data_IF_554956563929
#
_entry.id   IF_554956563929
#
_cell.length_a   1.000
_cell.length_b   1.000
_cell.length_c   1.000
_cell.angle_alpha   90.00
_cell.angle_beta   90.00
_cell.angle_gamma   90.00
#
_symmetry.space_group_name_H-M   'P 1'
#
loop_
_entity.id
_entity.type
_entity.pdbx_description
1 polymer ?
#
# COMPACT_ATOMS: atom_id res chain seq x y z
N UNK A 1 21.46 0.22 11.43
CA UNK A 1 20.72 -0.66 12.71
C UNK A 1 21.33 -0.89 14.11
N UNK A 2 22.80 -0.10 14.05
CA UNK A 2 23.72 -0.25 15.11
C UNK A 2 23.76 0.63 16.43
N UNK A 3 21.84 0.60 16.62
CA UNK A 3 21.72 1.43 17.75
C UNK A 3 20.10 0.88 18.59
N UNK A 4 19.68 -0.37 18.33
CA UNK A 4 18.88 -0.92 19.22
C UNK A 4 19.42 -1.75 19.88
N UNK A 5 19.25 -1.49 21.39
CA UNK A 5 19.63 -2.33 22.71
C UNK A 5 18.74 -3.51 22.92
N UNK A 6 19.17 -4.75 23.60
CA UNK A 6 18.43 -5.43 24.36
C UNK A 6 16.74 -5.00 24.44
N UNK A 7 16.37 -4.40 25.77
CA UNK A 7 15.59 -3.41 26.01
C UNK A 7 14.70 -3.14 24.91
N UNK A 8 15.14 -2.79 23.84
CA UNK A 8 14.31 -1.91 23.01
C UNK A 8 13.90 -3.40 21.83
N UNK A 9 15.13 -4.11 21.96
CA UNK A 9 14.56 -5.85 21.15
C UNK A 9 13.72 -6.57 21.70
N UNK A 10 13.69 -6.35 23.29
CA UNK A 10 12.35 -6.88 23.72
C UNK A 10 11.54 -6.29 23.82
N UNK A 11 11.12 -4.85 23.72
CA UNK A 11 10.19 -3.88 23.75
C UNK A 11 9.10 -4.27 22.20
N UNK A 12 9.84 -4.55 20.94
CA UNK A 12 10.07 -5.14 19.93
C UNK A 12 9.29 -6.37 19.99
N UNK A 13 9.46 -7.39 20.57
CA UNK A 13 9.23 -8.77 20.95
C UNK A 13 7.76 -8.48 21.25
N UNK A 14 7.81 -8.07 22.15
CA UNK A 14 6.60 -8.21 23.08
C UNK A 14 5.28 -7.07 22.40
N UNK A 15 5.65 -5.91 21.70
CA UNK A 15 4.84 -5.87 20.62
C UNK A 15 3.78 -6.89 19.89
N UNK A 16 5.02 -7.68 19.08
CA UNK A 16 4.54 -8.64 18.12
C UNK A 16 3.78 -9.82 19.00
N UNK A 17 4.24 -10.35 20.24
CA UNK A 17 3.92 -11.34 20.73
C UNK A 17 2.20 -10.87 21.31
N UNK A 18 2.41 -9.96 22.67
CA UNK A 18 1.23 -9.59 23.73
C UNK A 18 0.13 -8.73 22.53
N UNK A 19 0.54 -7.97 21.67
CA UNK A 19 -0.13 -6.87 20.70
C UNK A 19 -0.76 -7.02 19.55
N UNK A 20 -0.17 -8.77 19.13
CA UNK A 20 -0.24 -8.77 17.91
C UNK A 20 -0.31 -8.49 16.71
N UNK A 21 0.87 -6.63 16.57
CA UNK A 21 1.21 -5.92 15.97
C UNK A 21 1.93 -6.70 14.44
N UNK A 22 1.96 -6.28 13.44
CA UNK A 22 3.56 -6.65 12.79
C UNK A 22 4.88 -6.14 13.51
N UNK A 23 5.38 -7.45 12.62
CA UNK A 23 6.70 -6.74 13.23
C UNK A 23 7.56 -5.22 12.90
N UNK A 24 7.29 -4.74 11.23
CA UNK A 24 7.51 -3.70 10.64
C UNK A 24 6.70 -2.87 11.31
N UNK A 25 5.10 -2.70 12.27
CA UNK A 25 4.74 -1.58 13.41
C UNK A 25 5.36 -1.63 14.38
N UNK A 26 5.58 -2.62 14.48
CA UNK A 26 6.41 -3.08 15.99
C UNK A 26 7.86 -2.33 15.91
N UNK A 27 8.52 -2.27 14.85
CA UNK A 27 9.97 -1.60 14.24
C UNK A 27 9.51 -0.17 13.98
N UNK A 28 8.96 -0.26 13.58
CA UNK A 28 8.34 1.82 13.42
C UNK A 28 8.26 2.61 14.57
N UNK A 29 7.16 1.50 15.69
CA UNK A 29 6.80 2.39 17.25
C UNK A 29 8.24 2.19 17.89
N UNK A 30 9.09 1.18 17.92
CA UNK A 30 10.34 1.61 18.36
C UNK A 30 11.65 2.63 17.37
N UNK A 31 11.19 2.95 17.02
CA UNK A 31 11.85 4.12 15.72
C UNK A 31 11.23 5.30 16.05
N UNK A 32 9.79 5.06 16.69
CA UNK A 32 9.70 6.77 16.23
C UNK A 32 9.75 6.86 18.13
N UNK A 33 10.05 5.93 19.39
CA UNK A 33 10.17 6.59 20.43
C UNK A 33 11.95 6.31 20.44
N UNK A 34 12.57 6.09 20.05
CA UNK A 34 14.09 6.31 19.39
C UNK A 34 14.26 7.81 19.14
N UNK A 35 13.42 8.58 18.32
CA UNK A 35 12.98 9.90 17.87
C UNK A 35 12.99 10.94 18.91
N UNK A 36 12.03 9.79 19.81
CA UNK A 36 11.36 11.09 21.21
C UNK A 36 12.09 11.16 21.86
N UNK A 37 13.46 10.08 22.23
CA UNK A 37 14.46 10.12 23.06
C UNK A 37 15.42 10.63 22.40
N UNK A 38 15.49 11.59 21.72
CA UNK A 38 16.50 12.65 21.06
C UNK A 38 17.53 11.67 20.24
N UNK A 39 17.05 10.80 19.55
CA UNK A 39 17.92 9.59 18.36
C UNK A 39 18.91 9.36 19.57
N UNK A 40 18.83 8.81 20.92
CA UNK A 40 19.20 8.17 22.00
C UNK A 40 18.80 6.75 21.97
N UNK A 41 19.38 5.82 22.28
CA UNK A 41 19.11 4.30 22.69
C UNK A 41 18.55 4.56 24.08
N UNK A 42 17.37 3.88 24.66
CA UNK A 42 17.14 3.93 25.57
C UNK A 42 16.65 3.00 26.46
N UNK A 43 16.85 2.56 27.66
CA UNK A 43 17.09 1.36 28.93
C UNK A 43 15.36 1.50 29.68
N UNK A 44 14.97 2.40 29.57
CA UNK A 44 13.65 2.54 29.98
C UNK A 44 12.68 3.17 29.63
N UNK A 45 12.20 3.70 29.97
CA UNK A 45 10.74 4.53 28.89
C UNK A 45 10.16 6.25 30.08
N UNK A 46 11.39 6.59 30.73
CA UNK A 46 11.07 7.46 32.16
C UNK A 46 11.15 9.02 31.48
N UNK A 47 11.82 8.74 29.74
CA UNK A 47 12.00 10.06 29.16
C UNK A 47 10.83 10.41 28.83
N UNK A 48 9.17 9.49 28.78
CA UNK A 48 8.29 9.91 28.37
C UNK A 48 7.76 10.89 29.58
N UNK A 49 8.36 10.59 30.54
CA UNK A 49 7.54 11.77 31.45
C UNK A 49 7.52 12.86 31.45
N UNK A 50 8.75 13.47 30.76
CA UNK A 50 8.85 14.84 30.82
C UNK A 50 7.85 14.78 29.26
N UNK A 51 6.37 15.52 29.67
CA UNK A 51 5.83 15.26 28.24
C UNK A 51 5.90 16.68 27.62
N UNK A 52 6.31 17.83 28.09
CA UNK A 52 6.59 19.11 27.58
C UNK A 52 7.75 18.98 26.77
N UNK A 53 8.95 18.62 26.93
CA UNK A 53 9.94 18.07 25.50
C UNK A 53 9.28 16.92 24.91
N UNK A 54 8.53 16.04 25.46
CA UNK A 54 7.31 15.15 23.73
C UNK A 54 7.21 16.09 23.46
N UNK A 55 6.14 16.84 23.77
CA UNK A 55 5.61 18.03 23.13
C UNK A 55 6.14 19.05 21.78
N UNK A 56 6.86 19.54 22.47
CA UNK A 56 8.08 19.71 21.69
C UNK A 56 8.96 19.37 20.20
N UNK A 57 8.64 18.47 20.59
CA UNK A 57 9.50 17.15 19.26
C UNK A 57 8.05 17.28 18.73
N UNK A 58 6.88 16.62 18.98
CA UNK A 58 5.70 16.07 18.57
C UNK A 58 5.44 17.38 17.96
N UNK A 59 5.47 18.37 17.68
CA UNK A 59 5.17 19.73 17.41
C UNK A 59 6.16 20.44 16.11
N UNK A 60 6.94 19.66 15.52
CA UNK A 60 7.35 19.61 14.43
C UNK A 60 6.97 18.70 13.45
N UNK A 61 6.34 18.11 13.61
CA UNK A 61 5.69 16.86 12.84
C UNK A 61 4.01 17.19 12.25
N UNK A 62 3.62 16.95 11.33
CA UNK A 62 2.22 16.78 10.68
C UNK A 62 1.59 15.79 11.75
N UNK A 63 0.22 16.25 11.39
CA UNK A 63 -1.21 15.84 12.66
C UNK A 63 -0.71 14.16 12.35
N UNK A 64 -0.54 13.43 11.21
CA UNK A 64 -0.77 11.99 10.57
C UNK A 64 0.51 11.47 11.57
N UNK A 65 2.05 12.30 11.69
CA UNK A 65 2.61 12.21 12.14
C UNK A 65 2.90 12.02 12.95
N UNK A 66 1.94 12.60 14.18
CA UNK A 66 1.99 12.74 15.57
C UNK A 66 0.83 11.64 15.73
N UNK A 67 0.07 11.52 15.30
CA UNK A 67 -0.98 10.57 15.79
C UNK A 67 0.20 9.58 15.49
N UNK A 68 0.78 8.97 14.64
CA UNK A 68 1.42 7.66 14.59
C UNK A 68 2.43 7.45 15.54
N UNK A 69 3.15 8.61 16.18
CA UNK A 69 4.30 8.62 17.45
C UNK A 69 3.04 8.50 18.44
N UNK A 70 1.95 8.77 19.22
CA UNK A 70 1.54 8.92 19.39
C UNK A 70 0.81 7.44 19.77
N UNK A 71 0.41 6.88 18.71
CA UNK A 71 -0.12 5.06 18.78
C UNK A 71 0.95 4.73 19.18
N UNK A 72 2.32 4.74 18.55
CA UNK A 72 3.78 4.13 19.15
C UNK A 72 3.55 4.39 20.87
N UNK A 73 3.43 5.34 21.55
CA UNK A 73 3.90 5.41 22.44
C UNK A 73 3.04 4.75 23.38
N UNK A 74 1.45 4.61 23.28
CA UNK A 74 0.39 4.48 24.02
C UNK A 74 0.38 3.29 23.55
N UNK A 75 0.93 2.46 22.88
CA UNK A 75 0.89 0.97 22.39
C UNK A 75 2.36 0.56 23.64
N UNK A 76 3.43 0.88 23.23
CA UNK A 76 4.11 0.42 24.03
C UNK A 76 3.88 0.43 25.72
N UNK A 77 3.84 2.06 26.06
CA UNK A 77 3.14 1.94 27.18
C UNK A 77 2.33 0.53 27.92
N UNK A 78 1.04 0.68 27.10
CA UNK A 78 0.35 -0.40 27.56
C UNK A 78 0.79 -1.68 27.58
N UNK A 79 2.08 -1.97 27.69
CA UNK A 79 2.42 -3.08 27.63
C UNK A 79 2.87 -2.95 29.20
N UNK A 80 2.89 -2.03 30.24
CA UNK A 80 3.39 -1.67 31.36
C UNK A 80 2.17 -1.13 32.17
N UNK A 81 0.71 -0.78 31.68
CA UNK A 81 -0.18 -0.20 32.21
C UNK A 81 -0.87 -0.96 33.41
N UNK A 82 -0.49 -1.43 33.82
CA UNK A 82 -0.77 -2.77 35.04
C UNK A 82 0.48 -1.94 36.19
N UNK A 83 1.55 -1.48 35.93
CA UNK A 83 2.51 -0.99 36.68
C UNK A 83 2.23 0.52 37.62
N UNK A 84 2.00 0.67 38.80
CA UNK A 84 1.90 1.91 39.34
C UNK A 84 2.20 3.05 38.61
N UNK A 85 3.42 3.33 38.26
CA UNK A 85 4.33 4.30 37.77
C UNK A 85 4.25 4.59 36.50
N UNK A 86 3.79 3.75 35.94
CA UNK A 86 3.02 3.75 34.38
C UNK A 86 1.56 3.97 34.18
N UNK A 87 0.84 3.63 34.56
CA UNK A 87 -0.99 4.03 34.79
C UNK A 87 -1.20 5.46 34.03
N UNK A 88 -0.61 6.41 35.13
CA UNK A 88 -1.34 7.92 34.81
C UNK A 88 -0.65 8.19 33.44
N UNK A 89 0.91 7.90 33.28
CA UNK A 89 1.63 8.30 31.99
C UNK A 89 0.86 7.76 30.42
N UNK A 90 0.24 6.19 30.67
CA UNK A 90 -0.13 5.59 29.84
C UNK A 90 -1.63 6.44 29.56
N UNK A 91 -2.61 6.30 30.50
CA UNK A 91 -3.49 7.32 30.48
C UNK A 91 -3.67 8.49 29.82
N UNK A 92 -2.37 9.68 30.11
CA UNK A 92 -2.02 10.72 29.76
C UNK A 92 -2.10 11.30 28.15
N UNK A 93 -1.18 10.25 27.51
CA UNK A 93 -0.79 9.84 26.20
C UNK A 93 -1.93 9.24 24.94
N UNK A 94 -3.00 8.21 25.91
CA UNK A 94 -4.21 7.37 25.58
C UNK A 94 -4.75 8.41 25.35
N UNK A 95 -5.32 9.50 26.14
CA UNK A 95 -6.31 10.28 26.19
C UNK A 95 -5.82 11.34 25.33
N UNK A 96 -4.80 11.80 25.33
CA UNK A 96 -4.05 12.41 23.95
C UNK A 96 -4.26 12.15 22.45
N UNK A 97 -3.71 10.60 22.32
CA UNK A 97 -4.06 9.92 21.17
C UNK A 97 -5.56 10.24 20.59
N UNK A 98 -6.47 9.99 21.79
CA UNK A 98 -7.87 10.10 21.00
C UNK A 98 -8.14 11.43 20.83
N UNK A 99 -8.12 12.24 21.59
CA UNK A 99 -8.10 13.85 21.32
C UNK A 99 -7.63 13.90 19.38
N UNK A 100 -6.70 13.82 19.16
CA UNK A 100 -5.78 13.82 17.85
C UNK A 100 -6.92 13.33 17.05
N UNK A 101 -7.43 12.13 17.50
CA UNK A 101 -8.24 11.13 16.51
C UNK A 101 -9.17 11.69 16.15
N UNK A 102 -9.78 12.17 17.10
CA UNK A 102 -11.36 13.05 16.86
C UNK A 102 -10.78 14.12 16.32
N UNK A 103 -10.14 15.20 16.63
CA UNK A 103 -9.75 15.91 15.80
C UNK A 103 -9.60 15.54 14.27
N UNK A 104 -9.26 14.70 14.21
CA UNK A 104 -8.73 14.44 12.77
C UNK A 104 -9.87 14.05 11.69
N UNK A 105 -10.97 13.48 12.42
CA UNK A 105 -12.30 12.76 12.12
C UNK A 105 -13.47 13.86 11.39
N UNK A 106 -12.81 14.86 12.29
CA UNK A 106 -13.78 16.38 12.16
C UNK A 106 -13.20 17.02 11.47
N UNK A 107 -12.04 16.91 10.69
CA UNK A 107 -11.55 17.58 9.27
C UNK A 107 -11.94 16.59 8.04
N UNK A 108 -12.23 17.99 7.38
CA UNK A 108 -13.13 16.92 6.19
C UNK A 108 -12.54 16.02 5.59
N UNK A 109 -12.34 14.88 5.48
CA UNK A 109 -11.41 13.81 5.29
C UNK A 109 -11.40 13.73 3.31
N UNK A 110 -12.40 14.65 3.01
CA UNK A 110 -12.39 14.58 1.86
C UNK A 110 -11.70 15.97 0.57
N UNK A 111 -11.49 16.56 1.59
CA UNK A 111 -10.05 17.89 1.27
C UNK A 111 -9.08 17.89 0.69
N UNK A 112 -8.27 17.74 -0.15
CA UNK A 112 -7.43 17.40 -1.06
C UNK A 112 -6.18 18.02 -0.10
N UNK A 113 -4.81 17.16 0.61
CA UNK A 113 -3.91 17.94 1.06
C UNK A 113 -3.26 18.89 -0.48
N UNK A 114 -2.55 19.59 -0.33
CA UNK A 114 -1.32 20.61 -0.60
C UNK A 114 -0.49 19.33 -1.44
N UNK A 115 0.43 18.63 -0.97
CA UNK A 115 0.37 17.47 -1.65
C UNK A 115 -0.35 16.55 -2.89
N UNK A 116 -1.62 16.67 -2.22
CA UNK A 116 -2.20 15.82 -3.73
C UNK A 116 -2.68 16.63 -4.68
N UNK A 117 -3.29 17.94 -4.13
CA UNK A 117 -3.38 19.09 -5.13
C UNK A 117 -1.74 19.33 -6.27
N UNK A 118 -1.33 19.57 -5.76
CA UNK A 118 0.13 19.20 -6.97
C UNK A 118 0.23 18.52 -7.67
N UNK A 119 0.07 17.05 -6.75
CA UNK A 119 0.67 15.78 -7.86
C UNK A 119 -0.98 15.13 -8.55
N UNK A 120 -2.03 15.96 -8.44
CA UNK A 120 -3.24 15.69 -9.35
C UNK A 120 -3.30 15.80 -10.63
N UNK A 121 -4.06 14.61 -11.07
CA UNK A 121 -4.43 14.39 -12.69
C UNK A 121 -5.67 14.42 -12.43
N UNK A 122 -6.27 14.61 -13.80
CA UNK A 122 -7.80 13.48 -13.97
C UNK A 122 -7.40 11.18 -14.51
N UNK A 123 -8.68 11.07 -14.44
CA UNK A 123 -8.37 9.83 -14.68
C UNK A 123 -7.85 9.79 -16.34
N UNK A 124 -8.49 10.38 -16.90
CA UNK A 124 -8.73 10.63 -18.54
C UNK A 124 -7.13 10.49 -19.00
N UNK A 125 -5.98 11.71 -18.15
CA UNK A 125 -4.96 11.81 -18.36
C UNK A 125 -4.09 10.68 -17.73
N UNK A 126 -4.33 9.50 -17.06
CA UNK A 126 -3.59 8.30 -16.58
C UNK A 126 -3.84 7.42 -17.80
N UNK A 127 -4.88 7.58 -18.59
CA UNK A 127 -5.55 6.47 -19.96
C UNK A 127 -4.25 6.77 -20.52
N UNK A 128 -4.39 8.30 -21.39
CA UNK A 128 -3.55 8.50 -22.07
C UNK A 128 -2.43 8.36 -21.76
N UNK A 129 -1.82 8.24 -20.75
CA UNK A 129 -0.25 7.94 -20.39
C UNK A 129 -0.44 6.28 -20.57
N UNK A 130 -0.95 5.76 -20.20
CA UNK A 130 -1.26 4.20 -20.58
C UNK A 130 -0.74 4.11 -22.54
N UNK A 131 -2.00 4.62 -22.66
CA UNK A 131 -2.01 4.75 -24.44
C UNK A 131 -0.69 4.97 -25.14
N UNK A 132 0.18 6.21 -24.45
CA UNK A 132 1.35 6.43 -24.42
C UNK A 132 2.32 5.13 -25.02
N UNK A 133 2.26 4.68 -23.23
CA UNK A 133 3.51 3.43 -23.54
C UNK A 133 2.77 2.69 -24.12
N UNK A 134 1.69 2.25 -24.49
CA UNK A 134 1.20 1.54 -25.70
C UNK A 134 1.91 1.61 -27.10
N UNK A 135 1.75 2.69 -27.64
CA UNK A 135 2.67 2.89 -28.77
C UNK A 135 3.88 2.80 -28.96
N UNK A 136 4.80 3.56 -28.13
CA UNK A 136 5.90 2.73 -27.82
C UNK A 136 6.08 0.87 -28.32
N UNK A 137 5.24 0.50 -27.38
CA UNK A 137 5.35 -0.73 -27.43
C UNK A 137 5.53 -1.56 -28.92
N UNK A 138 4.23 -0.68 -29.59
CA UNK A 138 4.31 -1.36 -30.99
C UNK A 138 5.46 -1.75 -31.34
N UNK A 139 6.23 -0.17 -31.35
CA UNK A 139 7.95 -0.14 -32.35
C UNK A 139 8.75 -1.76 -32.39
N UNK A 140 8.33 -2.40 -30.74
CA UNK A 140 9.55 -3.53 -30.63
C UNK A 140 8.60 -4.67 -30.03
N UNK A 141 7.61 -4.88 -29.99
CA UNK A 141 6.44 -6.06 -29.53
C UNK A 141 7.18 -7.27 -30.49
N UNK A 142 7.36 -7.27 -31.32
CA UNK A 142 7.22 -7.98 -32.70
C UNK A 142 9.00 -8.87 -32.93
N UNK A 143 10.03 -8.21 -31.75
CA UNK A 143 11.27 -8.29 -32.02
C UNK A 143 11.24 -10.07 -30.89
N UNK A 144 12.65 -10.25 -31.48
CA UNK A 144 12.94 -11.87 -31.00
C UNK A 144 13.28 -11.32 -29.56
N UNK A 145 13.91 -10.48 -29.01
CA UNK A 145 14.74 -10.08 -28.23
C UNK A 145 14.67 -8.53 -28.06
N UNK A 146 14.32 -8.00 -26.73
CA UNK A 146 14.36 -6.45 -26.40
C UNK A 146 15.54 -6.03 -25.91
N UNK A 147 15.71 -4.84 -25.67
CA UNK A 147 17.08 -4.08 -24.66
C UNK A 147 16.29 -3.98 -23.61
N UNK A 148 17.21 -3.86 -22.38
CA UNK A 148 16.74 -3.25 -21.27
C UNK A 148 15.86 -1.78 -20.79
N UNK A 149 16.24 -1.30 -21.93
CA UNK A 149 15.44 0.38 -22.00
C UNK A 149 13.49 0.20 -22.42
N UNK A 150 13.72 -1.08 -23.77
CA UNK A 150 12.52 -1.71 -23.82
C UNK A 150 12.09 -2.43 -23.02
N UNK A 151 12.59 -2.77 -22.05
CA UNK A 151 11.99 -3.79 -20.92
C UNK A 151 11.29 -2.71 -20.03
N UNK A 152 12.19 -2.08 -19.31
CA UNK A 152 11.45 -0.76 -18.62
C UNK A 152 10.20 -0.43 -19.10
N UNK A 153 10.07 -0.30 -20.30
CA UNK A 153 9.03 0.47 -20.70
C UNK A 153 8.06 -0.51 -21.03
N UNK A 154 8.10 -1.84 -21.33
CA UNK A 154 6.91 -2.24 -21.14
C UNK A 154 6.60 -3.06 -19.90
N UNK A 155 7.40 -3.31 -19.06
CA UNK A 155 7.25 -2.91 -17.46
C UNK A 155 6.55 -1.86 -16.86
N UNK A 156 6.58 -0.91 -17.21
CA UNK A 156 5.87 0.33 -17.24
C UNK A 156 4.45 0.24 -17.75
N UNK A 157 4.48 -0.23 -18.80
CA UNK A 157 3.03 -0.84 -19.38
C UNK A 157 2.13 -1.29 -18.86
N UNK A 158 2.85 -2.61 -18.43
CA UNK A 158 1.94 -3.48 -17.85
C UNK A 158 1.43 -2.91 -16.25
N UNK A 159 2.19 -2.59 -15.82
CA UNK A 159 2.20 -1.73 -14.09
C UNK A 159 0.58 -0.67 -14.16
N UNK A 160 0.61 -0.24 -15.35
CA UNK A 160 -0.17 1.01 -15.63
C UNK A 160 -1.41 -0.02 -16.31
N UNK A 161 -1.51 -0.94 -16.74
CA UNK A 161 -2.54 -1.66 -17.21
C UNK A 161 -3.08 -2.10 -15.50
N UNK A 162 -2.32 -2.56 -14.75
CA UNK A 162 -2.55 -3.22 -13.67
C UNK A 162 -3.29 -2.53 -12.74
N UNK A 163 -3.39 -1.14 -13.24
CA UNK A 163 -4.19 0.22 -11.85
C UNK A 163 -4.75 1.16 -13.09
N UNK A 164 -5.22 0.32 -14.06
CA UNK A 164 -6.40 1.30 -15.22
C UNK A 164 -7.23 0.05 -15.41
N UNK A 165 -6.87 -1.57 -15.53
CA UNK A 165 -7.56 -2.27 -16.46
C UNK A 165 -8.65 -3.07 -15.21
N UNK A 166 -7.99 -2.69 -13.64
CA UNK A 166 -9.02 -3.44 -13.20
C UNK A 166 -8.51 -2.22 -11.36
N UNK A 167 -9.62 -2.21 -10.60
CA UNK A 167 -9.56 -1.62 -9.40
C UNK A 167 -7.90 -1.80 -9.07
N UNK A 168 -7.31 0.00 -8.59
CA UNK A 168 -6.44 0.18 -8.27
C UNK A 168 -5.71 -0.58 -7.16
N UNK A 169 -5.06 -1.67 -6.33
CA UNK A 169 -4.46 -2.16 -5.56
C UNK A 169 -3.43 -1.27 -5.42
N UNK A 170 -2.38 -2.14 -3.77
CA UNK A 170 -1.88 -1.39 -3.30
C UNK A 170 -0.18 -1.94 -3.92
N UNK A 171 0.79 -1.30 -3.84
CA UNK A 171 2.02 -2.09 -4.48
C UNK A 171 2.29 -3.27 -4.05
N UNK A 172 2.05 -3.07 -2.69
CA UNK A 172 2.98 -4.62 -1.88
C UNK A 172 1.79 -5.80 -2.33
N UNK A 173 0.88 -5.79 -3.16
CA UNK A 173 -0.45 -6.48 -3.67
C UNK A 173 0.58 -7.53 -4.56
N UNK A 174 1.50 -6.74 -5.52
CA UNK A 174 1.94 -7.16 -6.59
C UNK A 174 3.57 -7.19 -6.80
N UNK A 175 4.03 -6.57 -5.53
CA UNK A 175 5.40 -7.05 -5.01
C UNK A 175 5.76 -8.60 -4.39
N UNK A 176 4.87 -9.25 -3.92
CA UNK A 176 5.55 -10.91 -3.68
C UNK A 176 4.64 -11.79 -4.62
N UNK A 177 4.10 -11.23 -5.11
CA UNK A 177 2.93 -12.27 -6.49
C UNK A 177 4.21 -12.77 -7.13
N UNK A 178 3.88 -14.16 -7.54
CA UNK A 178 4.33 -15.51 -8.58
C UNK A 178 3.63 -15.35 -9.35
N UNK A 179 4.33 -15.81 -10.37
CA UNK A 179 3.70 -15.94 -11.71
C UNK A 179 3.53 -17.73 -11.73
N UNK A 180 2.39 -18.28 -12.11
CA UNK A 180 2.19 -19.81 -11.94
C UNK A 180 1.01 -19.91 -13.20
N UNK A 181 1.66 -21.53 -13.65
CA UNK A 181 1.37 -21.90 -14.97
C UNK A 181 -0.14 -22.41 -14.50
N UNK A 182 -0.66 -22.66 -13.32
CA UNK A 182 -1.80 -23.84 -12.68
C UNK A 182 -1.89 -23.49 -11.89
N UNK A 183 -2.76 -22.99 -11.05
CA UNK A 183 -2.77 -23.12 -9.56
C UNK A 183 -4.09 -23.85 -9.38
N UNK A 184 -3.78 -25.11 -8.01
CA UNK A 184 -4.74 -25.71 -7.69
C UNK A 184 -4.72 -24.93 -6.41
N UNK A 185 -6.22 -24.72 -6.01
CA UNK A 185 -6.67 -24.13 -5.27
C UNK A 185 -6.74 -22.57 -5.28
N UNK A 186 -6.14 -22.33 -3.85
CA UNK A 186 -5.57 -20.94 -3.54
C UNK A 186 -4.34 -20.67 -3.63
N UNK A 187 -3.61 -21.40 -3.52
CA UNK A 187 -1.64 -22.24 -3.14
C UNK A 187 -1.42 -21.79 -1.87
N UNK A 188 -0.65 -21.51 -1.58
CA UNK A 188 0.28 -20.83 -0.69
C UNK A 188 0.04 -19.46 -0.21
N UNK A 189 -0.52 -19.52 0.98
CA UNK A 189 -1.73 -18.16 1.62
C UNK A 189 -0.70 -16.87 2.37
N UNK A 190 0.80 -17.15 2.24
CA UNK A 190 1.93 -16.48 1.96
C UNK A 190 1.94 -15.41 1.02
N UNK A 191 1.65 -15.94 -0.45
CA UNK A 191 2.14 -15.80 -1.34
C UNK A 191 0.83 -14.50 -2.45
N UNK A 192 0.74 -13.92 -2.98
CA UNK A 192 0.18 -13.85 -4.29
C UNK A 192 0.24 -14.22 -5.78
N UNK A 193 -0.71 -14.23 -6.29
CA UNK A 193 -0.10 -15.14 -7.66
C UNK A 193 -1.25 -14.86 -8.67
N UNK A 194 -0.63 -14.50 -10.12
CA UNK A 194 -0.55 -14.71 -11.50
C UNK A 194 -0.71 -15.97 -11.95
N UNK A 195 -2.52 -16.54 -12.03
CA UNK A 195 -2.26 -17.95 -12.43
C UNK A 195 -2.76 -17.89 -13.83
N UNK A 196 -1.89 -18.18 -14.95
CA UNK A 196 -1.68 -17.97 -16.24
C UNK A 196 -2.58 -18.64 -16.93
N UNK A 197 -2.85 -19.89 -16.59
CA UNK A 197 -3.69 -20.67 -17.46
C UNK A 197 -5.38 -20.11 -17.22
N UNK A 198 -5.69 -19.91 -15.65
CA UNK A 198 -7.09 -19.21 -15.51
C UNK A 198 -7.44 -18.00 -15.87
N UNK A 199 -5.98 -17.20 -15.77
CA UNK A 199 -6.44 -15.59 -16.38
C UNK A 199 -6.74 -15.07 -14.49
N UNK A 200 -6.33 -15.70 -13.86
CA UNK A 200 -6.71 -15.12 -12.65
C UNK A 200 -5.40 -14.19 -11.61
N UNK A 201 -5.83 -13.47 -11.01
CA UNK A 201 -4.54 -12.26 -9.94
C UNK A 201 -5.58 -13.30 -8.94
N UNK A 202 -4.63 -13.72 -7.90
CA UNK A 202 -4.82 -14.47 -6.47
C UNK A 202 -4.46 -13.41 -5.54
N UNK A 203 -4.91 -12.68 -4.51
CA UNK A 203 -4.63 -11.52 -3.78
C UNK A 203 -4.82 -13.00 -2.16
N UNK A 204 -3.57 -13.62 -1.81
CA UNK A 204 -3.64 -14.13 -0.02
C UNK A 204 -3.28 -13.44 0.54
N UNK A 205 -1.96 -12.62 0.52
CA UNK A 205 -1.68 -12.09 1.23
C UNK A 205 -1.28 -10.34 0.67
N UNK A 206 -2.35 -9.21 1.23
CA UNK A 206 -2.43 -8.27 1.57
C UNK A 206 -2.55 -7.67 2.57
N UNK A 207 -2.81 -6.36 2.89
CA UNK A 207 -2.85 -5.27 4.44
C UNK A 207 -4.38 -5.65 5.15
N UNK A 208 -5.36 -6.25 4.25
CA UNK A 208 -6.49 -6.93 5.20
C UNK A 208 -6.74 -7.91 4.73
N UNK A 209 -6.00 -8.97 4.17
CA UNK A 209 -6.55 -9.80 3.90
C UNK A 209 -6.96 -10.82 5.56
N UNK A 210 -6.31 -10.28 6.32
CA UNK A 210 -7.27 -11.17 7.43
C UNK A 210 -8.62 -10.66 7.75
N UNK A 211 -9.09 -9.81 7.07
CA UNK A 211 -10.42 -9.16 7.34
C UNK A 211 -11.79 -9.93 6.11
N UNK A 212 -10.69 -10.14 5.10
CA UNK A 212 -11.12 -9.98 3.45
C UNK A 212 -11.55 -11.42 3.25
N UNK A 213 -10.36 -12.11 3.55
CA UNK A 213 -10.10 -13.66 3.13
C UNK A 213 -8.91 -13.30 1.47
N UNK A 214 -9.05 -14.70 1.04
CA UNK A 214 -8.89 -14.71 -0.55
C UNK A 214 -9.44 -13.85 -1.35
N UNK A 215 -8.62 -13.24 -2.14
CA UNK A 215 -9.45 -12.41 -3.35
C UNK A 215 -8.70 -12.68 -4.32
N UNK A 216 -9.88 -13.01 -5.33
CA UNK A 216 -9.79 -13.13 -6.72
C UNK A 216 -10.19 -12.55 -8.15
N UNK A 217 -9.64 -11.81 -9.16
CA UNK A 217 -10.00 -11.35 -10.22
C UNK A 217 -9.79 -12.19 -11.00
N UNK A 218 -10.53 -12.37 -11.91
CA UNK A 218 -10.81 -12.82 -12.96
C UNK A 218 -10.62 -11.80 -14.53
N UNK A 219 -9.55 -12.09 -14.99
CA UNK A 219 -9.14 -11.21 -16.01
C UNK A 219 -9.09 -11.23 -17.69
N UNK A 220 -10.02 -12.45 -17.81
CA UNK A 220 -10.39 -12.89 -18.89
C UNK A 220 -10.94 -11.61 -20.09
N UNK A 221 -11.84 -10.74 -19.33
CA UNK A 221 -12.82 -9.54 -20.11
C UNK A 221 -11.87 -8.46 -20.18
N UNK A 222 -10.19 -8.02 -19.83
CA UNK A 222 -9.65 -7.09 -19.86
C UNK A 222 -8.45 -7.55 -20.89
N UNK A 223 -8.84 -7.51 -22.22
CA UNK A 223 -8.03 -7.57 -23.07
C UNK A 223 -6.26 -6.78 -23.30
N UNK A 224 -6.99 -5.25 -23.18
CA UNK A 224 -5.19 -4.66 -22.78
C UNK A 224 -4.35 -5.26 -22.12
N UNK A 225 -4.93 -5.75 -20.71
CA UNK A 225 -3.94 -6.46 -19.84
C UNK A 225 -3.68 -7.39 -20.30
N UNK A 226 -4.47 -8.57 -20.76
CA UNK A 226 -4.39 -9.87 -20.97
C UNK A 226 -2.98 -9.61 -22.40
N UNK A 227 -2.91 -8.77 -23.29
CA UNK A 227 -2.14 -8.50 -24.21
C UNK A 227 -0.79 -7.94 -23.47
N UNK A 228 -0.78 -6.87 -22.91
CA UNK A 228 0.11 -6.70 -21.92
C UNK A 228 0.77 -7.31 -21.04
N UNK A 229 0.05 -8.78 -20.27
CA UNK A 229 0.74 -9.66 -19.48
C UNK A 229 1.45 -10.86 -20.29
N UNK A 230 1.03 -10.91 -21.58
CA UNK A 230 1.04 -11.88 -22.78
C UNK A 230 2.39 -11.50 -23.26
N UNK A 231 2.91 -10.45 -23.71
CA UNK A 231 4.02 -9.88 -24.13
C UNK A 231 5.04 -9.62 -22.78
N UNK A 232 4.54 -9.31 -21.51
CA UNK A 232 5.31 -9.30 -20.56
C UNK A 232 6.17 -10.78 -20.40
N UNK A 233 5.48 -11.85 -20.32
CA UNK A 233 5.70 -12.89 -20.32
C UNK A 233 6.72 -13.25 -20.98
N UNK A 234 6.59 -12.93 -22.67
CA UNK A 234 7.15 -13.44 -23.62
C UNK A 234 8.65 -12.64 -23.66
N UNK A 235 8.82 -11.57 -22.85
CA UNK A 235 10.56 -10.87 -22.41
C UNK A 235 10.54 -11.42 -21.19
N UNK A 236 9.86 -11.99 -20.48
CA UNK A 236 10.30 -12.09 -18.94
C UNK A 236 11.59 -12.70 -18.49
N UNK A 237 12.51 -12.29 -17.87
CA UNK A 237 13.67 -13.19 -17.58
C UNK A 237 13.92 -14.93 -17.21
N UNK A 238 12.53 -14.37 -16.38
CA UNK A 238 12.78 -15.88 -15.58
C UNK A 238 11.70 -16.38 -16.08
N UNK A 239 10.92 -16.36 -17.05
CA UNK A 239 9.31 -17.51 -18.08
C UNK A 239 10.05 -17.84 -18.83
N UNK A 240 10.04 -19.39 -18.86
CA UNK A 240 10.58 -20.58 -19.41
C UNK A 240 10.63 -20.09 -21.29
N UNK A 241 11.26 -20.43 -21.97
CA UNK A 241 11.11 -19.89 -23.19
C UNK A 241 10.82 -20.56 -24.25
N UNK A 242 9.68 -21.24 -24.09
CA UNK A 242 8.77 -22.41 -24.35
C UNK A 242 7.05 -22.08 -24.98
N UNK A 243 6.74 -22.35 -26.25
CA UNK A 243 5.09 -21.88 -26.59
C UNK A 243 4.84 -22.23 -25.49
N UNK A 244 4.39 -23.23 -24.65
CA UNK A 244 3.16 -23.48 -23.42
C UNK A 244 4.29 -22.96 -22.12
N UNK A 245 3.85 -22.72 -20.86
CA UNK A 245 4.12 -22.60 -20.21
C UNK A 245 4.20 -24.30 -19.83
N UNK A 246 5.35 -24.80 -18.64
CA UNK A 246 5.42 -25.95 -18.44
C UNK A 246 4.27 -26.29 -16.87
N UNK A 247 3.72 -27.20 -16.75
CA UNK A 247 3.33 -27.76 -15.55
C UNK A 247 4.31 -27.37 -13.92
N UNK A 248 3.64 -26.80 -12.91
CA UNK A 248 4.36 -26.78 -12.02
C UNK A 248 5.95 -25.30 -11.88
N UNK A 249 5.44 -24.06 -12.80
CA UNK A 249 6.33 -23.28 -13.53
C UNK A 249 5.59 -22.31 -12.45
N UNK A 250 6.86 -21.78 -11.36
CA UNK A 250 6.22 -20.90 -10.61
C UNK A 250 7.75 -19.84 -10.60
N UNK A 251 7.45 -18.72 -10.81
CA UNK A 251 8.39 -17.00 -10.43
C UNK A 251 8.02 -16.04 -10.30
N UNK A 252 8.82 -15.04 -9.67
CA UNK A 252 8.23 -13.62 -9.52
C UNK A 252 8.01 -13.08 -10.70
N UNK A 253 6.66 -12.53 -10.25
CA UNK A 253 6.08 -11.77 -11.57
C UNK A 253 6.41 -10.40 -11.83
N UNK A 254 7.18 -9.69 -11.01
CA UNK A 254 7.82 -7.99 -11.03
C UNK A 254 9.36 -8.47 -10.79
N UNK A 255 9.94 -8.02 -11.92
CA UNK A 255 11.47 -8.24 -11.77
C UNK A 255 12.06 -7.26 -12.77
N UNK A 256 12.99 -6.78 -12.48
CA UNK A 256 14.05 -5.71 -13.34
C UNK A 256 14.58 -6.94 -14.61
N UNK A 257 15.13 -6.04 -15.61
CA UNK A 257 15.32 -7.11 -16.73
C UNK A 257 16.63 -7.78 -16.62
N UNK A 258 17.14 -7.96 -15.55
CA UNK A 258 18.07 -9.06 -15.67
C UNK A 258 17.62 -10.02 -14.83
N UNK A 259 16.41 -10.13 -14.23
CA UNK A 259 15.40 -11.55 -13.45
C UNK A 259 15.48 -11.19 -12.34
N UNK A 260 16.42 -10.13 -11.15
CA UNK A 260 16.28 -9.68 -10.08
C UNK A 260 15.37 -8.89 -9.55
N UNK A 261 14.43 -9.37 -8.20
CA UNK A 261 13.31 -9.45 -7.55
C UNK A 261 13.42 -7.52 -7.07
N UNK A 262 12.39 -6.86 -7.16
CA UNK A 262 12.31 -5.60 -5.98
C UNK A 262 12.62 -6.11 -5.22
N UNK A 263 13.03 -5.29 -4.34
CA UNK A 263 14.23 -5.22 -2.98
C UNK A 263 12.95 -3.99 -1.69
N UNK A 264 12.31 -3.32 -2.68
CA UNK A 264 11.53 -2.44 -2.06
C UNK A 264 10.17 -2.09 -2.30
N UNK A 265 8.89 -1.87 -2.11
CA UNK A 265 7.39 -1.69 -2.79
C UNK A 265 7.67 -0.32 -3.33
N UNK A 266 9.02 0.89 -2.77
CA UNK A 266 8.94 2.06 -3.27
C UNK A 266 9.49 1.83 -4.67
N UNK A 267 10.57 0.55 -5.18
CA UNK A 267 10.74 0.87 -6.59
C UNK A 267 9.24 0.78 -7.64
N UNK A 268 8.47 0.03 -7.45
CA UNK A 268 6.91 0.17 -7.93
C UNK A 268 6.65 2.22 -8.14
N UNK A 269 6.22 2.19 -6.92
CA UNK A 269 6.20 3.87 -6.83
C UNK A 269 7.26 4.99 -7.15
N UNK A 270 8.91 4.35 -7.26
CA UNK A 270 9.38 5.32 -8.58
C UNK A 270 9.36 4.73 -10.13
N UNK A 271 8.90 3.48 -10.55
CA UNK A 271 8.32 3.68 -11.60
C UNK A 271 7.03 4.61 -12.05
N UNK A 272 5.98 4.64 -11.36
CA UNK A 272 4.94 5.31 -11.37
C UNK A 272 5.26 6.77 -11.52
N UNK A 273 6.37 7.28 -10.81
CA UNK A 273 6.28 8.69 -10.53
C UNK A 273 7.16 8.90 -12.34
N UNK A 274 7.87 7.69 -12.65
CA UNK A 274 8.48 8.14 -13.53
C UNK A 274 8.00 8.17 -15.09
N UNK A 275 6.43 7.15 -15.26
CA UNK A 275 5.71 7.53 -15.91
C UNK A 275 4.31 8.79 -15.64
N UNK A 276 4.47 9.63 -15.06
CA UNK A 276 3.94 10.63 -14.78
C UNK A 276 4.97 11.54 -14.76
N UNK A 277 5.55 12.24 -15.32
CA UNK A 277 6.71 12.87 -15.28
C UNK A 277 7.44 13.35 -13.99
N UNK A 278 7.72 12.92 -13.10
CA UNK A 278 8.13 13.17 -11.97
C UNK A 278 7.13 13.78 -10.95
N UNK A 279 5.69 13.79 -11.67
CA UNK A 279 5.33 13.86 -10.49
C UNK A 279 4.46 12.71 -9.28
N UNK A 280 4.35 13.14 -7.61
CA UNK A 280 4.60 11.99 -6.69
C UNK A 280 2.89 10.84 -6.84
N UNK A 281 2.88 10.47 -8.15
CA UNK A 281 2.01 9.32 -7.83
C UNK A 281 2.34 8.04 -8.04
N UNK A 282 1.75 7.80 -6.52
CA UNK A 282 1.83 6.23 -6.56
C UNK A 282 0.58 5.53 -6.42
N UNK A 283 0.70 4.09 -5.90
CA UNK A 283 -0.63 3.56 -6.04
C UNK A 283 -1.88 4.38 -5.23
N UNK A 284 -1.26 4.70 -4.21
CA UNK A 284 -2.45 5.34 -3.27
C UNK A 284 -3.04 7.01 -4.16
N UNK A 285 -2.46 7.08 -4.62
CA UNK A 285 -2.83 8.13 -5.47
C UNK A 285 -4.19 8.03 -6.38
N UNK A 286 -3.09 7.42 -7.34
CA UNK A 286 -3.89 6.25 -8.64
C UNK A 286 -5.45 5.75 -8.03
N UNK A 287 -5.35 5.16 -6.56
CA UNK A 287 -6.50 5.25 -5.93
C UNK A 287 -7.65 6.06 -5.71
N UNK A 288 -6.86 7.22 -4.98
CA UNK A 288 -8.06 8.25 -5.05
C UNK A 288 -8.52 8.73 -6.10
N UNK A 289 -7.44 9.03 -7.50
CA UNK A 289 -8.16 9.23 -8.98
C UNK A 289 -9.42 8.41 -9.30
N UNK A 290 -8.78 7.16 -9.50
CA UNK A 290 -9.62 6.09 -10.36
C UNK A 290 -11.49 6.27 -9.52
N UNK A 291 -10.98 6.15 -7.62
CA UNK A 291 -12.10 6.61 -7.42
C UNK A 291 -12.94 7.86 -7.05
N UNK A 292 -12.29 9.02 -7.78
CA UNK A 292 -13.05 10.46 -7.17
C UNK A 292 -13.50 10.61 -9.10
N UNK A 293 -13.08 9.73 -10.13
CA UNK A 293 -13.31 9.79 -11.51
C UNK A 293 -14.63 9.14 -11.04
N UNK A 294 -14.96 7.94 -10.43
CA UNK A 294 -16.37 6.85 -10.60
C UNK A 294 -17.26 7.47 -9.63
N UNK A 295 -17.02 8.27 -8.55
CA UNK A 295 -17.85 8.48 -7.93
C UNK A 295 -17.83 10.04 -7.43
N UNK A 296 -19.17 10.76 -7.91
CA UNK A 296 -19.25 12.12 -7.51
C UNK A 296 -19.38 12.15 -5.96
N UNK A 297 -18.48 12.71 -5.29
CA UNK A 297 -18.77 13.13 -3.34
C UNK A 297 -19.48 14.52 -3.35
N UNK A 298 -19.21 15.23 -4.41
CA UNK A 298 -19.93 16.61 -4.09
C UNK A 298 -21.70 16.45 -4.29
N UNK A 299 -21.80 15.87 -5.55
CA UNK A 299 -22.95 15.32 -5.63
C UNK A 299 -23.66 14.47 -4.51
N UNK A 300 -23.19 13.34 -3.73
CA UNK A 300 -23.54 12.84 -2.95
C UNK A 300 -23.65 13.03 -2.01
N UNK A 301 -22.54 14.54 -1.50
CA UNK A 301 -22.62 15.26 -0.29
C UNK A 301 -23.64 15.98 -0.18
N UNK A 302 -24.49 16.59 -1.41
CA UNK A 302 -25.08 17.48 -1.40
C UNK A 302 -26.71 17.03 -1.36
N UNK A 303 -26.78 15.40 -1.79
CA UNK A 303 -27.88 14.79 -1.72
C UNK A 303 -28.34 13.87 -0.05
N UNK A 304 -27.47 14.14 0.75
CA UNK A 304 -27.03 14.21 1.81
C UNK A 304 -27.01 14.88 2.62
N UNK A 305 -26.83 16.12 2.28
CA UNK A 305 -27.62 17.54 3.06
C UNK A 305 -29.43 17.69 2.73
N UNK A 306 -29.09 17.47 1.25
CA UNK A 306 -30.84 17.83 0.97
C UNK A 306 -31.87 16.76 1.81
N UNK A 307 -31.21 14.88 1.89
CA UNK A 307 -32.19 14.29 2.86
C UNK A 307 -32.35 14.46 4.53
N UNK A 308 -31.04 15.48 4.86
CA UNK A 308 -30.90 15.93 6.53
C UNK A 308 -30.50 14.51 6.99
N UNK A 309 -29.28 13.95 6.40
CA UNK A 309 -28.39 12.93 7.02
C UNK A 309 -26.98 13.28 6.21
N UNK A 310 -25.89 12.35 7.13
CA UNK A 310 -24.49 12.36 6.97
C UNK A 310 -24.41 11.64 5.97
N UNK A 311 -23.53 11.62 4.91
CA UNK A 311 -22.64 10.81 3.88
C UNK A 311 -22.31 9.90 4.28
N UNK A 312 -22.02 9.37 5.63
CA UNK A 312 -21.67 7.51 6.19
C UNK A 312 -23.36 7.58 6.27
N UNK A 313 -24.29 7.74 7.02
CA UNK A 313 -26.06 7.29 6.73
C UNK A 313 -26.26 7.17 5.42
N UNK A 314 -26.01 8.30 4.42
CA UNK A 314 -26.49 7.80 3.13
C UNK A 314 -26.40 5.93 2.56
N UNK A 315 -25.15 5.82 2.82
CA UNK A 315 -24.63 4.41 2.38
C UNK A 315 -25.37 3.35 2.75
N UNK A 316 -25.91 3.31 4.27
CA UNK A 316 -26.84 2.75 4.74
C UNK A 316 -28.30 2.13 3.85
N UNK A 317 -28.69 3.67 3.11
CA UNK A 317 -29.92 3.62 2.20
C UNK A 317 -29.41 2.84 1.30
N UNK A 318 -28.25 3.21 0.76
CA UNK A 318 -27.94 2.51 -0.86
C UNK A 318 -27.74 0.79 -0.68
N UNK A 319 -28.68 0.78 -1.25
CA UNK A 319 -28.45 -0.92 -1.88
C UNK A 319 -27.90 -1.59 -2.61
N UNK A 320 -27.11 -2.68 -2.56
CA UNK A 320 -26.09 -3.23 -3.54
C UNK A 320 -27.70 -4.23 -4.43
N UNK A 321 -27.70 -4.18 -5.42
CA UNK A 321 -28.09 -5.26 -6.40
C UNK A 321 -27.55 -6.79 -6.25
N UNK A 322 -27.97 -7.41 -4.87
CA UNK A 322 -27.54 -8.49 -4.99
C UNK A 322 -28.86 -9.56 -6.11
N UNK A 323 -28.08 -9.68 -7.64
CA UNK A 323 -28.76 -10.79 -8.22
C UNK A 323 -28.33 -11.93 -7.60
#
# INVERSE_FOLDING_TARGET
MNKINDFMLQLLKELVDKKQVTESTATLYIKNLYTLNKKQPFINLSFLKNTDSIDQILNEYSDNTKKTFLSGITSVLSLFKDKVSYKKLYKHYYDKMMTKATEMKDTNVNIMSNTQKDNWMKWEDVIIKKEDLKKLIEEFKNQKLITNKQFDILLSYVLLCLYTEIPPRRNQDYMDMYVVSNLKDSGDKSKNYLDWTNKNLIFNHYKTSKKYGTQQININESKDLIDALTLYLKFHPLAPKKDKMPKNTEFKFLTNSDGSGFTSVNAITRILNKIFGGKKIGSSMLRHIYLSSKYDIDEMKKDAEDMGHSLGEQKNYMKSNVV
#
